data_IF_701379369789
#
_entry.id   IF_701379369789
#
_cell.length_a   1.000
_cell.length_b   1.000
_cell.length_c   1.000
_cell.angle_alpha   90.00
_cell.angle_beta   90.00
_cell.angle_gamma   90.00
#
_symmetry.space_group_name_H-M   'P 1'
#
loop_
_entity.id
_entity.type
_entity.pdbx_description
1 polymer ?
#
# COMPACT_ATOMS: atom_id res chain seq x y z
N UNK A 1 -7.63 -18.77 -6.95
CA UNK A 1 -7.55 -17.52 -7.81
C UNK A 1 -7.11 -16.21 -6.72
N UNK A 2 -5.99 -15.53 -7.79
CA UNK A 2 -5.40 -14.17 -7.39
C UNK A 2 -6.53 -13.46 -6.98
N UNK A 3 -6.40 -12.43 -6.09
CA UNK A 3 -7.47 -11.65 -5.47
C UNK A 3 -6.34 -10.27 -4.85
N UNK A 4 -6.91 -8.62 -5.66
CA UNK A 4 -6.49 -7.71 -5.74
C UNK A 4 -6.75 -7.13 -4.12
N UNK A 5 -5.89 -6.27 -3.29
CA UNK A 5 -6.52 -6.00 -2.66
C UNK A 5 -5.45 -4.60 -1.92
N UNK A 6 -6.78 -3.53 -1.89
CA UNK A 6 -6.34 -1.84 -1.65
C UNK A 6 -5.78 -1.83 -0.38
N UNK A 7 -4.97 -1.12 0.28
CA UNK A 7 -4.74 -1.09 1.74
C UNK A 7 -5.00 0.28 1.48
N UNK A 8 -5.43 1.60 2.18
CA UNK A 8 -5.01 2.91 2.38
C UNK A 8 -4.17 3.02 3.62
N UNK A 9 -2.87 3.87 3.40
CA UNK A 9 -1.68 3.50 4.18
C UNK A 9 -1.13 5.36 4.38
N UNK A 10 -0.89 5.69 5.33
CA UNK A 10 -0.31 6.79 5.57
C UNK A 10 0.72 6.78 6.25
N UNK A 11 1.57 7.53 7.03
CA UNK A 11 2.57 7.94 8.05
C UNK A 11 1.73 7.84 9.38
N UNK A 12 3.31 6.84 9.84
CA UNK A 12 2.25 6.63 11.24
C UNK A 12 1.78 5.57 11.28
N UNK A 13 1.56 4.72 10.26
CA UNK A 13 1.13 3.20 10.68
C UNK A 13 1.40 2.25 11.83
N UNK A 14 0.86 1.29 12.26
CA UNK A 14 1.25 0.34 12.90
C UNK A 14 1.90 -0.61 12.50
N UNK A 15 2.92 -0.68 12.33
CA UNK A 15 4.02 -1.65 11.45
C UNK A 15 3.61 -2.93 11.53
N UNK A 16 3.45 -3.46 12.27
CA UNK A 16 2.80 -5.09 12.37
C UNK A 16 1.30 -5.41 11.54
N UNK A 17 0.45 -4.18 11.81
CA UNK A 17 -0.86 -4.38 11.56
C UNK A 17 -0.77 -4.16 9.82
N UNK A 18 0.51 -3.66 9.53
CA UNK A 18 0.66 -3.64 7.97
C UNK A 18 1.23 -4.75 7.44
N UNK A 19 2.76 -5.16 8.20
CA UNK A 19 3.72 -6.06 7.88
C UNK A 19 2.93 -7.66 7.58
N UNK A 20 2.30 -7.90 8.61
CA UNK A 20 1.87 -9.79 9.11
C UNK A 20 0.75 -9.38 7.42
N UNK A 21 -0.37 -9.17 8.01
CA UNK A 21 -1.35 -9.22 6.54
C UNK A 21 -0.64 -9.48 5.59
N UNK A 22 -0.15 -7.94 4.92
CA UNK A 22 0.09 -8.26 3.68
C UNK A 22 1.23 -9.33 3.38
N UNK A 23 1.85 -9.49 4.40
CA UNK A 23 2.94 -10.85 3.87
C UNK A 23 2.05 -12.18 4.12
N UNK A 24 1.17 -12.30 4.85
CA UNK A 24 0.10 -13.71 4.60
C UNK A 24 -0.44 -13.23 3.12
N UNK A 25 -1.29 -12.29 2.65
CA UNK A 25 -1.75 -12.14 1.56
C UNK A 25 -0.85 -12.22 0.25
N UNK A 26 0.04 -12.05 0.45
CA UNK A 26 1.44 -12.03 -0.63
C UNK A 26 1.63 -13.89 -0.95
N UNK A 27 1.89 -14.27 0.43
CA UNK A 27 2.39 -15.43 0.35
C UNK A 27 1.08 -16.84 -0.14
N UNK A 28 -0.08 -16.12 0.03
CA UNK A 28 -1.06 -16.78 -0.53
C UNK A 28 -1.51 -16.62 -2.13
N UNK A 29 -0.79 -15.43 -2.85
CA UNK A 29 -0.73 -15.46 -4.28
C UNK A 29 -1.61 -13.99 -4.63
N UNK A 30 -2.03 -13.59 -3.32
CA UNK A 30 -2.93 -12.08 -3.68
C UNK A 30 -1.71 -10.94 -4.18
N UNK A 31 -2.30 -10.06 -5.11
CA UNK A 31 -1.74 -8.98 -5.20
C UNK A 31 -1.98 -8.25 -4.33
N UNK A 32 -1.47 -7.19 -3.25
CA UNK A 32 -1.26 -5.57 -2.36
C UNK A 32 -0.92 -4.29 -3.17
N UNK A 33 -1.86 -3.81 -3.32
CA UNK A 33 -1.33 -1.88 -3.59
C UNK A 33 -1.79 -1.22 -3.05
N UNK A 34 -1.11 -0.53 -1.99
CA UNK A 34 -1.05 0.96 -1.53
C UNK A 34 -1.33 2.01 -1.36
N UNK A 35 -2.31 2.40 -1.53
CA UNK A 35 -2.47 3.89 -1.51
C UNK A 35 -2.66 5.30 -1.10
N UNK A 36 -2.25 6.01 -1.20
CA UNK A 36 -2.19 7.06 -0.32
C UNK A 36 -2.18 8.19 -0.92
N UNK A 37 -2.45 9.88 -0.88
CA UNK A 37 -2.24 10.89 -1.91
C UNK A 37 -1.69 10.67 -2.79
N UNK A 38 -0.57 10.74 -2.20
CA UNK A 38 0.72 10.53 -3.56
C UNK A 38 1.62 9.39 -3.79
N UNK A 39 1.50 8.95 -5.18
CA UNK A 39 2.21 7.86 -5.75
C UNK A 39 3.55 7.96 -5.70
N UNK A 40 4.49 7.37 -5.25
CA UNK A 40 5.86 7.74 -4.59
C UNK A 40 6.46 8.14 -3.76
N UNK A 41 5.52 8.54 -2.53
CA UNK A 41 5.12 8.66 -1.66
C UNK A 41 6.22 7.37 -0.44
N UNK A 42 7.06 8.61 -0.16
CA UNK A 42 7.52 6.93 0.86
C UNK A 42 6.45 7.40 2.42
N UNK A 43 6.42 6.01 3.01
CA UNK A 43 5.25 6.36 4.28
C UNK A 43 5.83 5.67 5.44
N UNK A 44 6.08 5.79 6.07
CA UNK A 44 7.15 5.34 7.88
C UNK A 44 6.29 4.68 9.22
N UNK A 45 6.63 3.91 9.33
CA UNK A 45 5.86 2.56 10.40
C UNK A 45 6.07 4.00 11.75
N UNK A 46 5.00 3.76 12.71
CA UNK A 46 4.75 4.29 13.60
C UNK A 46 6.29 4.13 14.57
N UNK A 47 6.03 2.88 14.54
CA UNK A 47 8.31 2.28 15.50
C UNK A 47 9.54 2.76 14.57
N UNK A 48 9.02 3.31 13.39
CA UNK A 48 10.20 3.10 12.34
C UNK A 48 11.25 1.82 11.43
N UNK A 49 10.50 0.71 12.02
CA UNK A 49 10.97 -0.08 11.31
C UNK A 49 10.68 -0.91 9.90
N UNK A 50 9.71 0.02 9.54
CA UNK A 50 9.01 0.31 8.43
C UNK A 50 9.15 0.94 7.75
N UNK A 51 9.23 0.89 5.79
CA UNK A 51 9.18 1.80 5.53
C UNK A 51 8.50 1.40 3.67
N UNK A 52 7.69 2.26 3.27
CA UNK A 52 7.12 1.94 2.29
C UNK A 52 6.74 2.59 0.91
N UNK A 53 6.88 2.38 -0.22
CA UNK A 53 7.00 3.41 -1.43
C UNK A 53 5.11 2.80 -1.72
N UNK A 54 4.51 3.63 -1.68
CA UNK A 54 3.04 3.99 -2.61
C UNK A 54 2.99 3.66 -3.89
N UNK A 55 2.25 2.48 -3.97
CA UNK A 55 1.65 2.55 -5.49
C UNK A 55 0.71 3.06 -6.31
N UNK A 56 -0.30 3.60 -5.37
CA UNK A 56 -1.13 4.77 -6.23
C UNK A 56 -1.60 5.83 -5.53
N UNK A 57 -1.92 6.72 -6.33
CA UNK A 57 -2.64 8.16 -5.36
C UNK A 57 -4.02 7.32 -5.28
N UNK A 58 -4.84 8.09 -4.30
CA UNK A 58 -6.21 7.63 -3.89
C UNK A 58 -7.10 8.71 -5.26
N UNK A 59 -6.73 9.70 -5.58
CA UNK A 59 -7.29 10.15 -6.68
C UNK A 59 -7.19 9.80 -8.00
N UNK A 60 -8.03 9.29 -9.43
CA UNK A 60 -8.38 8.42 -10.02
C UNK A 60 -7.47 9.48 -10.73
N UNK A 61 -6.47 9.33 -11.42
CA UNK A 61 -5.36 9.68 -12.57
C UNK A 61 -6.35 8.88 -13.89
N UNK A 62 -7.69 9.21 -13.79
CA UNK A 62 -7.95 8.96 -15.26
C UNK A 62 -7.02 9.68 -16.64
N UNK A 63 -6.30 8.39 -17.04
CA UNK A 63 -5.28 9.04 -18.38
C UNK A 63 -6.02 9.63 -19.29
N UNK A 64 -5.87 10.47 -19.47
CA UNK A 64 -6.96 11.48 -20.30
C UNK A 64 -6.68 11.29 -21.81
N UNK A 65 -7.60 9.59 -21.97
CA UNK A 65 -6.87 8.94 -23.24
C UNK A 65 -7.49 10.27 -24.46
N UNK A 66 -6.17 10.72 -24.70
CA UNK A 66 -6.67 11.42 -26.13
C UNK A 66 -6.44 10.60 -27.02
#
# INVERSE_FOLDING_TARGET
MSKKIAVLITDHFEDSEYTEPVKSFKEKGHEVTTIEMEKGKTVKGKQGNSELVIDKSITVSRSASH
#
